data_IF_836836806397
#
_entry.id   IF_836836806397
#
_cell.length_a   1.000
_cell.length_b   1.000
_cell.length_c   1.000
_cell.angle_alpha   90.00
_cell.angle_beta   90.00
_cell.angle_gamma   90.00
#
_symmetry.space_group_name_H-M   'P 1'
#
loop_
_entity.id
_entity.type
_entity.pdbx_description
1 polymer ?
#
# COMPACT_ATOMS: atom_id res chain seq x y z
N UNK A 1 4.44 -5.81 -15.95
CA UNK A 1 4.54 -5.79 -14.59
C UNK A 1 2.91 -6.75 -14.44
N UNK A 2 2.64 -7.58 -13.33
CA UNK A 2 0.77 -7.56 -13.41
C UNK A 2 0.34 -7.00 -12.26
N UNK A 3 0.78 -5.91 -11.36
CA UNK A 3 -0.50 -4.27 -11.13
C UNK A 3 -0.19 -3.76 -11.78
N UNK A 4 1.05 -3.00 -13.00
CA UNK A 4 1.50 -2.17 -13.65
C UNK A 4 0.15 -2.53 -15.10
N UNK A 5 -0.13 -3.91 -15.02
CA UNK A 5 -0.68 -4.29 -16.32
C UNK A 5 -2.45 -4.48 -15.56
N UNK A 6 -2.52 -4.19 -14.51
CA UNK A 6 -4.04 -4.40 -14.13
C UNK A 6 -4.67 -3.07 -14.07
N UNK A 7 -3.76 -2.09 -13.30
CA UNK A 7 -3.39 -0.87 -13.51
C UNK A 7 -4.35 -0.33 -14.91
N UNK A 8 -3.58 -0.75 -15.99
CA UNK A 8 -3.82 -0.01 -17.16
C UNK A 8 -5.08 -0.71 -18.09
N UNK A 9 -6.04 -1.91 -17.85
CA UNK A 9 -7.25 -2.03 -17.96
C UNK A 9 -8.29 -1.70 -16.79
N UNK A 10 -7.77 -1.20 -15.63
CA UNK A 10 -8.95 -0.68 -14.87
C UNK A 10 -9.64 0.39 -15.46
N UNK A 11 -9.76 0.83 -16.41
CA UNK A 11 -10.58 1.88 -16.81
C UNK A 11 -11.80 1.17 -17.23
N UNK A 12 -11.68 0.01 -18.02
CA UNK A 12 -12.43 -0.76 -19.07
C UNK A 12 -13.58 -0.86 -17.60
N UNK A 13 -13.01 -1.90 -16.64
CA UNK A 13 -13.63 -2.51 -15.67
C UNK A 13 -14.07 -2.06 -15.20
N UNK A 14 -13.81 -0.33 -14.54
CA UNK A 14 -14.73 0.64 -14.35
C UNK A 14 -15.99 1.36 -14.80
N UNK A 15 -15.90 1.15 -16.63
CA UNK A 15 -16.88 1.49 -16.74
C UNK A 15 -17.68 0.38 -16.99
N UNK A 16 -17.07 -0.97 -17.55
CA UNK A 16 -17.92 -2.23 -18.36
C UNK A 16 -18.89 -2.97 -16.49
N UNK A 17 -18.42 -2.39 -15.44
CA UNK A 17 -18.83 -3.37 -14.13
C UNK A 17 -19.88 -3.08 -13.28
N UNK A 18 -20.74 -1.81 -14.24
CA UNK A 18 -21.91 -0.90 -13.31
C UNK A 18 -20.92 -0.61 -11.64
N UNK A 19 -19.95 0.08 -11.67
CA UNK A 19 -19.01 0.25 -10.60
C UNK A 19 -19.69 2.28 -10.51
N UNK A 20 -20.57 2.73 -10.87
CA UNK A 20 -21.30 3.95 -10.95
C UNK A 20 -22.26 3.48 -9.79
N UNK A 21 -22.89 2.44 -9.78
CA UNK A 21 -23.98 2.44 -8.42
C UNK A 21 -23.26 1.95 -6.74
N UNK A 22 -21.64 1.24 -6.75
CA UNK A 22 -20.78 1.22 -5.93
C UNK A 22 -19.48 2.37 -6.16
N UNK A 23 -19.76 3.30 -6.26
CA UNK A 23 -18.75 4.63 -5.93
C UNK A 23 -18.37 5.02 -4.88
N UNK A 24 -17.45 3.73 -4.16
CA UNK A 24 -16.81 4.12 -2.88
C UNK A 24 -15.33 3.24 -2.83
N UNK A 25 -14.77 3.87 -1.83
CA UNK A 25 -12.99 3.40 -1.38
C UNK A 25 -13.19 2.10 -1.72
N UNK A 26 -13.47 1.29 -0.88
CA UNK A 26 -14.01 -0.37 -1.30
C UNK A 26 -14.42 -0.90 -2.49
N UNK A 27 -14.82 -0.02 -3.34
CA UNK A 27 -15.35 -0.28 -4.67
C UNK A 27 -13.92 -0.39 -5.58
N UNK A 28 -13.17 0.79 -5.54
CA UNK A 28 -12.44 0.81 -6.89
C UNK A 28 -11.20 -0.46 -6.14
N UNK A 29 -11.26 -1.09 -5.50
CA UNK A 29 -10.09 -2.14 -4.64
C UNK A 29 -10.88 -3.29 -4.96
N UNK A 30 -11.98 -3.27 -5.21
CA UNK A 30 -12.96 -4.22 -5.68
C UNK A 30 -12.73 -4.40 -7.50
N UNK A 31 -13.11 -3.40 -7.92
CA UNK A 31 -12.28 -3.15 -9.67
C UNK A 31 -11.13 -3.22 -9.40
N UNK A 32 -10.30 -2.70 -8.95
CA UNK A 32 -8.92 -3.20 -9.26
C UNK A 32 -8.17 -4.75 -9.38
N UNK A 33 -9.03 -5.09 -7.88
CA UNK A 33 -8.78 -6.87 -8.06
C UNK A 33 -9.31 -7.51 -8.71
N UNK A 34 -10.75 -7.27 -9.84
CA UNK A 34 -11.17 -7.98 -10.76
C UNK A 34 -10.19 -7.48 -12.04
N UNK A 35 -9.58 -6.56 -11.89
CA UNK A 35 -8.68 -6.02 -12.99
C UNK A 35 -7.45 -7.02 -12.94
N UNK A 36 -7.15 -7.35 -11.85
CA UNK A 36 -5.76 -8.18 -10.96
C UNK A 36 -5.94 -9.63 -11.41
N UNK A 37 -7.37 -10.39 -11.27
CA UNK A 37 -8.05 -11.58 -11.50
C UNK A 37 -8.15 -11.87 -13.15
N UNK A 38 -8.12 -10.83 -14.11
CA UNK A 38 -8.24 -10.70 -15.61
C UNK A 38 -6.93 -11.52 -15.79
N UNK A 39 -5.89 -10.62 -15.45
CA UNK A 39 -4.40 -10.55 -15.31
C UNK A 39 -3.26 -11.85 -15.03
N UNK A 40 -3.89 -12.47 -13.91
CA UNK A 40 -3.70 -13.24 -12.85
C UNK A 40 -4.33 -14.58 -13.91
N UNK A 41 -5.70 -15.08 -14.65
CA UNK A 41 -6.31 -15.44 -15.58
C UNK A 41 -5.67 -15.88 -16.90
N UNK A 42 -5.67 -14.79 -17.16
CA UNK A 42 -4.75 -14.48 -18.71
C UNK A 42 -3.32 -15.23 -18.38
N UNK A 43 -2.95 -15.09 -17.30
CA UNK A 43 -1.64 -15.90 -17.32
C UNK A 43 -1.72 -17.62 -17.01
N UNK A 44 -2.55 -17.90 -16.94
CA UNK A 44 -3.58 -19.20 -16.50
C UNK A 44 -2.37 -19.41 -15.26
N UNK A 45 -2.62 -19.15 -13.85
CA UNK A 45 -2.75 -18.79 -12.86
C UNK A 45 -3.18 -19.49 -12.24
N UNK A 46 -3.32 -20.99 -11.72
CA UNK A 46 -4.33 -21.38 -10.72
C UNK A 46 -4.77 -21.05 -9.71
N UNK A 47 -6.04 -21.26 -9.53
CA UNK A 47 -6.67 -20.56 -8.69
C UNK A 47 -6.21 -19.33 -8.39
N UNK A 48 -6.57 -17.80 -9.46
CA UNK A 48 -5.66 -17.19 -8.99
C UNK A 48 -6.31 -16.31 -7.93
N UNK A 49 -7.43 -16.12 -7.38
CA UNK A 49 -8.36 -15.52 -6.40
C UNK A 49 -7.68 -15.88 -5.24
N UNK A 50 -6.71 -17.23 -4.91
CA UNK A 50 -6.01 -17.32 -3.63
C UNK A 50 -4.87 -16.91 -3.49
N UNK A 51 -4.46 -15.58 -4.89
CA UNK A 51 -3.62 -14.81 -4.55
C UNK A 51 -3.87 -13.39 -4.11
N UNK A 52 -4.87 -13.21 -3.80
CA UNK A 52 -5.55 -11.75 -3.42
C UNK A 52 -6.31 -11.98 -2.22
N UNK A 53 -5.84 -11.08 -0.89
CA UNK A 53 -6.26 -10.86 0.15
C UNK A 53 -6.84 -9.06 0.31
N UNK A 54 -7.99 -9.09 0.78
CA UNK A 54 -8.71 -8.23 1.17
C UNK A 54 -8.15 -7.71 3.05
N UNK A 55 -8.09 -6.48 3.29
CA UNK A 55 -7.76 -6.35 4.46
C UNK A 55 -7.08 -7.01 5.06
N UNK A 56 -5.41 -7.05 4.68
CA UNK A 56 -4.67 -8.24 5.10
C UNK A 56 -4.08 -7.44 6.13
N UNK A 57 -3.79 -7.67 7.47
CA UNK A 57 -3.13 -7.21 9.02
C UNK A 57 -1.88 -7.41 8.30
N UNK A 58 -1.09 -5.93 8.36
CA UNK A 58 0.22 -5.59 8.36
C UNK A 58 0.96 -6.15 9.31
N UNK A 59 0.73 -6.43 10.69
CA UNK A 59 1.60 -7.60 11.54
C UNK A 59 0.14 -8.32 12.09
N UNK A 60 0.71 -9.79 12.49
CA UNK A 60 -0.72 -10.91 12.41
C UNK A 60 -1.27 -10.22 14.19
N UNK A 61 -0.36 -9.90 15.47
CA UNK A 61 -1.24 -9.70 16.43
C UNK A 61 -1.40 -8.02 16.62
N UNK A 62 -1.46 -7.44 15.36
CA UNK A 62 -1.41 -5.80 15.62
C UNK A 62 -0.18 -5.36 16.89
N UNK A 63 1.25 -5.59 17.08
CA UNK A 63 1.92 -6.18 18.23
C UNK A 63 2.83 -4.83 17.50
N UNK A 64 2.47 -3.83 17.23
CA UNK A 64 3.69 -2.54 17.32
C UNK A 64 3.93 -1.82 18.57
N UNK A 65 5.58 -2.32 18.75
CA UNK A 65 6.12 -2.36 20.55
C UNK A 65 6.08 -1.00 20.76
N UNK A 66 5.90 -0.71 21.52
CA UNK A 66 5.38 0.43 22.45
C UNK A 66 4.14 1.36 22.05
N UNK A 67 2.79 1.01 21.47
CA UNK A 67 1.77 1.43 21.31
C UNK A 67 1.01 1.63 22.60
N UNK A 68 -0.12 2.40 22.77
CA UNK A 68 -0.92 2.21 23.95
C UNK A 68 -2.02 0.96 23.51
N UNK A 69 -1.20 0.00 23.43
CA UNK A 69 -2.41 -1.28 23.30
C UNK A 69 -1.62 -1.95 21.94
N UNK A 70 -2.33 -2.97 21.63
CA UNK A 70 -2.36 -3.67 19.91
C UNK A 70 -3.15 -2.95 19.28
N UNK A 71 -2.72 -2.59 18.00
CA UNK A 71 -3.47 -1.69 16.95
C UNK A 71 -3.31 -2.29 15.47
N UNK A 72 -4.74 -3.02 15.41
CA UNK A 72 -4.81 -3.96 13.66
C UNK A 72 -4.76 -2.79 12.95
N UNK A 73 -3.56 -2.41 11.96
CA UNK A 73 -3.82 -1.68 10.53
C UNK A 73 -3.27 -2.99 9.50
N UNK A 74 -4.26 -2.57 8.71
CA UNK A 74 -4.69 -3.40 7.52
C UNK A 74 -4.36 -2.86 6.43
N UNK A 75 -4.04 -3.30 5.25
CA UNK A 75 -3.79 -2.90 3.49
C UNK A 75 -5.12 -3.05 3.07
N UNK A 76 -5.28 -2.12 2.26
CA UNK A 76 -6.91 -2.48 1.34
C UNK A 76 -6.53 -4.05 0.92
N UNK A 77 -5.62 -3.76 -0.21
CA UNK A 77 -5.80 -5.54 -0.59
C UNK A 77 -4.05 -5.83 -0.28
N UNK A 78 -4.08 -6.85 -0.28
CA UNK A 78 -2.82 -7.46 -0.66
C UNK A 78 -2.61 -9.01 -1.62
N UNK A 79 -1.45 -9.03 -2.52
CA UNK A 79 -1.27 -9.71 -3.54
C UNK A 79 0.02 -10.83 -2.90
N UNK A 80 -0.29 -11.87 -3.24
CA UNK A 80 0.89 -13.15 -2.71
C UNK A 80 0.58 -13.71 -4.49
N UNK A 81 1.94 -13.19 -4.75
CA UNK A 81 2.06 -14.37 -6.65
C UNK A 81 3.55 -15.25 -5.93
N UNK A 82 3.85 -15.48 -4.78
CA UNK A 82 5.30 -16.07 -4.81
C UNK A 82 4.87 -17.86 -5.16
N UNK A 83 3.54 -18.59 -5.53
CA UNK A 83 3.52 -19.65 -5.65
C UNK A 83 3.59 -19.89 -7.50
N UNK A 84 3.76 -18.77 -8.33
CA UNK A 84 3.81 -18.66 -9.48
C UNK A 84 5.58 -18.82 -10.18
N UNK A 85 6.29 -18.77 -9.19
CA UNK A 85 7.39 -19.36 -9.53
C UNK A 85 8.68 -18.32 -10.64
N UNK A 86 7.72 -17.22 -11.07
CA UNK A 86 8.07 -16.59 -12.64
C UNK A 86 9.33 -15.56 -11.92
N UNK A 87 9.69 -15.49 -10.51
CA UNK A 87 10.46 -14.05 -9.80
C UNK A 87 12.02 -14.44 -10.64
N UNK A 88 12.54 -13.61 -11.18
CA UNK A 88 13.80 -13.70 -10.79
C UNK A 88 14.65 -12.41 -11.01
N UNK A 89 16.28 -12.58 -10.84
CA UNK A 89 16.66 -11.04 -10.91
C UNK A 89 16.46 -10.10 -12.01
N UNK A 90 16.41 -10.67 -12.91
CA UNK A 90 15.86 -9.69 -14.75
C UNK A 90 14.65 -8.88 -14.07
N UNK A 91 13.84 -9.83 -13.56
CA UNK A 91 12.47 -9.00 -13.48
C UNK A 91 12.31 -8.10 -12.09
N UNK A 92 13.09 -8.26 -11.68
CA UNK A 92 13.45 -7.84 -9.99
C UNK A 92 13.20 -6.38 -10.61
N UNK A 93 14.37 -5.83 -11.47
CA UNK A 93 14.74 -4.97 -12.29
C UNK A 93 13.46 -4.20 -12.36
N UNK A 94 12.01 -4.88 -13.30
CA UNK A 94 11.64 -3.70 -13.35
C UNK A 94 10.52 -3.54 -12.35
N UNK A 95 10.22 -4.32 -11.48
CA UNK A 95 9.68 -3.95 -9.99
C UNK A 95 8.86 -4.80 -9.71
N UNK A 96 9.38 -6.34 -10.13
CA UNK A 96 8.53 -7.75 -9.66
C UNK A 96 9.20 -8.15 -8.17
N UNK A 97 7.87 -8.29 -7.64
CA UNK A 97 7.78 -8.67 -6.08
C UNK A 97 7.11 -9.82 -5.94
N UNK A 98 7.31 -10.58 -4.91
CA UNK A 98 6.47 -12.03 -4.47
C UNK A 98 4.99 -11.68 -3.96
N UNK A 99 4.92 -10.30 -2.97
CA UNK A 99 4.05 -9.71 -1.85
C UNK A 99 3.68 -8.25 -2.63
N UNK A 100 2.83 -7.98 -2.85
CA UNK A 100 2.80 -6.26 -3.13
C UNK A 100 1.20 -6.25 -2.29
N UNK A 101 1.52 -5.10 -1.76
CA UNK A 101 0.50 -4.13 -0.28
C UNK A 101 0.22 -3.09 -1.34
N UNK A 102 -1.25 -2.86 -1.13
CA UNK A 102 -1.89 -1.73 -2.24
C UNK A 102 -2.39 -1.35 -1.00
N UNK A 103 -2.54 0.04 -0.75
CA UNK A 103 -3.60 0.84 -0.36
C UNK A 103 -4.46 1.71 -1.73
N UNK A 104 -5.81 2.06 -1.63
CA UNK A 104 -6.38 2.50 -2.57
C UNK A 104 -7.61 3.73 -2.14
N UNK A 105 -7.81 4.48 -3.09
CA UNK A 105 -8.23 5.78 -2.98
C UNK A 105 -8.79 6.18 -3.50
N UNK A 106 -10.68 6.72 -3.51
CA UNK A 106 -11.19 6.91 -4.26
C UNK A 106 -12.38 8.44 -3.71
N UNK A 107 -11.68 9.29 -5.27
CA UNK A 107 -12.32 10.82 -4.43
C UNK A 107 -13.13 10.90 -5.83
N UNK A 108 -14.56 11.68 -5.49
CA UNK A 108 -15.67 11.91 -5.62
C UNK A 108 -16.00 12.98 -5.71
N UNK A 109 -17.07 13.67 -6.48
CA UNK A 109 -17.45 15.12 -6.67
C UNK A 109 -18.56 14.89 -5.24
N UNK A 110 -18.04 15.52 -4.29
CA UNK A 110 -19.32 15.86 -3.42
C UNK A 110 -21.02 16.13 -3.70
N UNK A 111 -21.66 14.99 -3.37
CA UNK A 111 -23.01 15.51 -3.66
C UNK A 111 -23.57 17.03 -2.86
N UNK A 112 -22.90 17.35 -1.64
CA UNK A 112 -23.21 18.72 -0.83
C UNK A 112 -22.55 19.97 -1.58
N UNK A 113 -23.24 21.45 -1.70
CA UNK A 113 -23.06 22.62 -1.96
C UNK A 113 -21.88 22.61 -2.19
N UNK A 114 -21.05 24.05 -2.55
CA UNK A 114 -19.61 24.21 -2.92
C UNK A 114 -19.22 25.02 -2.19
N UNK A 115 -19.89 25.45 -0.78
CA UNK A 115 -18.80 26.13 0.54
C UNK A 115 -18.13 25.23 1.08
N UNK A 116 -18.16 23.77 1.24
CA UNK A 116 -17.78 23.05 1.92
C UNK A 116 -16.14 22.22 1.28
N UNK A 117 -15.80 22.54 0.04
CA UNK A 117 -14.88 22.13 -0.32
C UNK A 117 -13.62 22.21 0.09
N UNK A 118 -13.02 23.21 0.94
CA UNK A 118 -11.86 23.39 1.15
C UNK A 118 -11.71 22.32 2.11
N UNK A 119 -12.56 22.24 3.07
CA UNK A 119 -12.31 21.42 4.34
C UNK A 119 -12.12 19.65 3.58
N UNK A 120 -12.85 19.69 2.45
CA UNK A 120 -12.99 18.57 2.58
C UNK A 120 -11.28 17.89 1.29
N UNK A 121 -11.13 18.31 0.31
CA UNK A 121 -9.85 18.40 0.42
C UNK A 121 -8.75 18.49 1.31
N UNK A 122 -8.61 18.90 2.23
CA UNK A 122 -7.73 18.97 3.62
C UNK A 122 -7.62 17.43 3.86
N UNK A 123 -8.92 16.73 4.16
CA UNK A 123 -9.15 15.79 5.02
C UNK A 123 -8.37 14.47 3.55
N UNK A 124 -9.47 14.52 2.36
CA UNK A 124 -8.67 13.67 1.13
C UNK A 124 -7.22 13.50 1.48
N UNK A 125 -6.39 14.50 1.39
CA UNK A 125 -4.97 14.99 1.70
C UNK A 125 -4.55 14.20 2.38
N UNK A 126 -4.73 14.36 3.81
CA UNK A 126 -4.67 13.51 5.07
C UNK A 126 -4.73 12.00 5.04
N UNK A 127 -5.74 11.62 4.15
CA UNK A 127 -6.00 10.19 4.29
C UNK A 127 -4.89 9.49 3.10
N UNK A 128 -4.77 10.51 2.38
CA UNK A 128 -3.57 10.06 1.12
C UNK A 128 -2.21 9.95 1.73
N UNK A 129 -2.37 10.52 2.84
CA UNK A 129 -0.61 10.80 3.10
C UNK A 129 -0.39 9.64 4.40
N UNK A 130 -1.37 9.53 5.16
CA UNK A 130 -1.67 8.23 6.03
C UNK A 130 -1.31 7.12 5.73
N UNK A 131 -1.99 6.76 4.18
CA UNK A 131 -1.87 5.57 3.43
C UNK A 131 -0.45 5.41 2.88
N UNK A 132 0.00 6.74 2.58
CA UNK A 132 1.66 6.78 2.23
C UNK A 132 2.59 6.25 3.21
N UNK A 133 2.36 6.79 4.35
CA UNK A 133 2.99 6.29 5.47
C UNK A 133 3.05 4.94 5.97
N UNK A 134 1.75 4.57 6.05
CA UNK A 134 1.16 3.28 6.01
C UNK A 134 2.23 2.33 5.30
N UNK A 135 2.14 2.29 3.88
CA UNK A 135 2.74 1.47 3.07
C UNK A 135 4.67 1.61 3.06
N UNK A 136 4.62 2.87 3.41
CA UNK A 136 6.42 3.02 3.58
C UNK A 136 6.66 2.38 5.02
N UNK A 137 5.91 2.24 6.04
CA UNK A 137 6.61 2.12 7.10
C UNK A 137 5.93 0.92 8.05
N UNK A 138 4.67 0.36 7.56
CA UNK A 138 3.84 -0.67 8.09
C UNK A 138 4.25 -2.02 7.38
N UNK A 139 4.75 -2.24 6.39
CA UNK A 139 5.05 -3.05 5.37
C UNK A 139 5.82 -4.37 5.69
N UNK A 140 6.08 -5.26 6.43
CA UNK A 140 6.74 -6.18 6.93
C UNK A 140 8.06 -6.61 6.39
N UNK A 141 8.89 -6.49 7.32
CA UNK A 141 10.52 -6.11 6.54
C UNK A 141 11.36 -7.13 7.32
N UNK A 142 12.63 -7.45 6.60
CA UNK A 142 13.52 -8.71 7.29
C UNK A 142 15.07 -7.56 6.98
N UNK A 143 15.43 -7.38 8.17
CA UNK A 143 17.02 -6.72 7.89
C UNK A 143 17.83 -7.54 7.20
N UNK A 144 17.87 -9.27 7.54
CA UNK A 144 18.90 -9.39 7.02
C UNK A 144 18.82 -10.51 5.20
N UNK A 145 17.55 -9.76 4.64
CA UNK A 145 16.81 -10.23 3.72
C UNK A 145 16.66 -8.62 2.86
N UNK A 146 16.82 -9.65 1.41
CA UNK A 146 16.17 -8.34 0.70
C UNK A 146 14.32 -8.21 0.63
N UNK A 147 14.05 -7.06 0.51
CA UNK A 147 12.71 -6.76 0.46
C UNK A 147 12.16 -7.41 -0.39
N UNK A 148 10.85 -8.77 -0.45
CA UNK A 148 10.11 -9.41 -1.51
C UNK A 148 8.94 -8.47 -1.80
N UNK A 149 8.58 -7.37 -0.76
CA UNK A 149 7.63 -6.26 -0.75
C UNK A 149 7.76 -5.32 -2.03
N UNK A 150 6.86 -5.36 -2.63
CA UNK A 150 6.28 -4.16 -3.43
C UNK A 150 5.21 -3.36 -2.72
N UNK A 151 5.48 -2.00 -2.68
CA UNK A 151 3.99 -1.15 -2.27
C UNK A 151 3.24 -0.59 -3.33
N UNK A 152 2.13 -0.08 -3.14
CA UNK A 152 1.15 0.36 -4.32
C UNK A 152 0.57 0.96 -3.37
N UNK A 153 0.03 2.54 -4.22
CA UNK A 153 -0.72 3.23 -3.96
C UNK A 153 -1.51 3.32 -4.97
N UNK A 154 -3.31 3.36 -5.36
CA UNK A 154 -3.70 3.22 -6.10
C UNK A 154 -4.97 4.66 -5.47
N UNK A 155 -4.94 5.52 -6.73
CA UNK A 155 -5.99 6.78 -6.26
C UNK A 155 -6.33 7.00 -7.66
N UNK A 156 -7.72 7.47 -7.48
CA UNK A 156 -8.71 7.52 -8.45
C UNK A 156 -9.70 8.67 -8.34
N UNK A 157 -9.97 9.19 -9.56
CA UNK A 157 -11.02 10.42 -9.35
C UNK A 157 -11.86 10.83 -10.44
N UNK A 158 -12.77 11.14 -10.26
CA UNK A 158 -14.25 11.05 -11.04
C UNK A 158 -13.95 12.66 -11.49
N UNK A 159 -13.44 13.67 -11.49
CA UNK A 159 -12.51 14.91 -12.07
C UNK A 159 -11.21 14.87 -11.63
N UNK A 160 -10.74 16.14 -12.54
CA UNK A 160 -9.20 15.95 -12.67
C UNK A 160 -8.81 16.11 -11.09
N UNK A 161 -7.13 15.51 -10.95
CA UNK A 161 -7.14 15.26 -9.14
C UNK A 161 -6.77 16.82 -8.66
N UNK A 162 -6.68 17.81 -9.42
CA UNK A 162 -6.44 19.53 -8.99
C UNK A 162 -8.09 19.77 -8.43
N UNK A 163 -9.28 19.15 -8.49
CA UNK A 163 -10.46 19.24 -7.95
C UNK A 163 -10.16 18.98 -6.56
N UNK A 164 -9.44 17.85 -6.33
CA UNK A 164 -9.83 17.40 -4.92
C UNK A 164 -8.10 17.62 -4.43
N UNK A 165 -7.10 17.68 -5.07
CA UNK A 165 -5.55 17.66 -4.28
C UNK A 165 -5.25 19.15 -4.34
N UNK A 166 -4.82 19.97 -3.30
CA UNK A 166 -4.19 21.03 -2.98
C UNK A 166 -2.70 21.27 -3.52
N UNK A 167 -2.04 21.51 -4.33
CA UNK A 167 -0.69 21.86 -4.74
C UNK A 167 -0.13 22.90 -3.96
N UNK A 168 -0.48 23.88 -4.16
CA UNK A 168 0.21 25.29 -3.59
C UNK A 168 0.82 24.97 -2.26
N UNK A 169 -0.05 24.31 -1.31
CA UNK A 169 0.45 24.01 -0.27
C UNK A 169 1.33 22.62 0.08
N UNK A 170 1.16 22.06 -0.89
CA UNK A 170 1.43 20.45 -0.38
C UNK A 170 1.74 19.71 -1.77
N UNK A 171 3.36 20.36 -2.43
CA UNK A 171 4.03 20.34 -3.71
C UNK A 171 4.38 18.79 -4.15
N UNK A 172 4.14 18.38 -2.87
CA UNK A 172 4.14 16.27 -3.15
C UNK A 172 3.31 16.02 -4.06
N UNK A 173 1.76 16.53 -3.64
CA UNK A 173 0.49 15.99 -4.21
C UNK A 173 0.47 15.91 -5.49
N UNK A 174 1.49 17.23 -6.09
CA UNK A 174 1.95 17.33 -7.51
C UNK A 174 2.34 16.58 -8.41
N UNK A 175 3.41 15.80 -7.61
CA UNK A 175 4.36 15.10 -7.70
C UNK A 175 4.00 13.35 -8.37
N UNK A 176 2.88 13.08 -7.15
CA UNK A 176 2.01 11.87 -7.28
C UNK A 176 1.16 11.67 -7.77
N UNK A 177 0.99 12.66 -9.18
CA UNK A 177 -0.23 12.62 -9.77
C UNK A 177 1.33 12.92 -11.22
N UNK A 178 2.12 13.18 -11.57
CA UNK A 178 2.96 13.25 -11.98
C UNK A 178 3.50 11.82 -12.49
N UNK A 179 3.54 11.45 -14.13
CA UNK A 179 4.03 10.04 -14.61
C UNK A 179 5.64 10.14 -14.67
N UNK A 180 5.77 9.07 -14.62
CA UNK A 180 6.82 8.29 -14.16
C UNK A 180 7.80 8.63 -12.22
N UNK A 181 8.92 8.56 -12.88
CA UNK A 181 10.05 8.99 -11.40
C UNK A 181 9.71 10.59 -10.70
N UNK A 182 9.48 10.33 -9.46
CA UNK A 182 9.48 11.11 -8.87
C UNK A 182 10.10 11.11 -7.21
N UNK A 183 10.67 12.02 -6.87
CA UNK A 183 11.06 12.20 -5.61
C UNK A 183 10.25 12.98 -4.26
N UNK A 184 9.08 12.41 -3.30
CA UNK A 184 8.49 12.69 -2.48
C UNK A 184 9.17 12.95 -0.96
N UNK A 185 9.31 14.44 -0.77
CA UNK A 185 9.76 14.77 0.71
C UNK A 185 8.88 14.74 1.22
N UNK A 186 8.81 13.85 2.58
CA UNK A 186 7.37 14.87 3.48
C UNK A 186 8.27 14.96 5.09
N UNK A 187 7.95 16.04 5.67
CA UNK A 187 8.74 16.69 6.45
C UNK A 187 7.74 17.63 7.19
N UNK A 188 8.05 18.25 8.80
CA UNK A 188 7.34 19.00 9.18
C UNK A 188 5.72 18.83 9.55
N UNK A 189 5.42 17.18 9.45
CA UNK A 189 3.93 17.30 10.03
C UNK A 189 3.74 17.57 11.25
N UNK A 190 4.13 18.30 12.20
CA UNK A 190 4.28 18.76 13.22
C UNK A 190 3.71 19.92 13.17
N UNK A 191 3.61 20.68 11.92
CA UNK A 191 3.31 22.55 12.07
C UNK A 191 1.81 22.42 11.03
N UNK A 192 1.31 21.20 10.80
CA UNK A 192 -0.28 20.88 9.86
C UNK A 192 -1.49 21.54 11.00
N UNK A 193 -2.23 21.71 10.39
CA UNK A 193 -3.06 22.72 11.17
C UNK A 193 -4.43 21.32 11.71
N UNK A 194 -5.26 21.60 12.62
CA UNK A 194 -5.85 20.58 13.11
C UNK A 194 -6.82 19.58 12.73
N UNK A 195 -7.42 20.08 11.35
CA UNK A 195 -8.28 18.88 10.91
C UNK A 195 -7.30 17.98 9.77
N UNK A 196 -5.97 18.79 9.96
CA UNK A 196 -5.28 17.34 8.87
C UNK A 196 -4.85 16.77 9.84
N UNK A 197 -4.24 17.00 11.25
CA UNK A 197 -3.54 15.97 12.45
C UNK A 197 -4.95 15.56 13.00
N UNK A 198 -6.14 15.81 12.84
CA UNK A 198 -7.50 15.10 12.96
C UNK A 198 -7.45 13.74 12.41
N UNK A 199 -6.86 13.62 10.92
CA UNK A 199 -7.29 12.11 10.08
C UNK A 199 -5.58 11.80 10.15
N UNK A 200 -4.73 12.61 9.94
CA UNK A 200 -3.15 11.84 9.95
C UNK A 200 -2.84 11.29 11.23
N UNK A 201 -3.32 12.09 12.58
CA UNK A 201 -2.61 12.10 13.73
C UNK A 201 -1.30 13.58 14.01
N UNK A 202 -0.67 13.56 15.19
CA UNK A 202 0.86 14.58 15.20
C UNK A 202 2.02 13.62 15.40
N UNK A 203 2.50 13.85 14.41
CA UNK A 203 3.92 13.31 13.74
C UNK A 203 4.84 13.96 14.01
N UNK A 204 5.50 14.91 14.77
CA UNK A 204 6.94 16.18 14.34
C UNK A 204 7.96 15.72 14.38
N UNK A 205 8.06 14.41 14.32
CA UNK A 205 9.49 13.97 14.54
C UNK A 205 10.09 13.36 13.10
N UNK A 206 8.77 13.06 12.20
CA UNK A 206 8.81 11.40 11.26
C UNK A 206 9.15 12.63 10.01
N UNK A 207 9.99 12.15 9.71
CA UNK A 207 10.93 12.42 8.25
C UNK A 207 10.63 11.59 7.08
N UNK A 208 9.99 11.51 5.95
CA UNK A 208 10.28 10.73 5.22
C UNK A 208 10.53 11.25 3.75
N UNK A 209 11.55 10.12 2.74
CA UNK A 209 11.36 10.24 1.61
C UNK A 209 11.47 9.12 0.78
N UNK A 210 10.63 9.34 0.08
CA UNK A 210 9.97 8.60 -0.75
C UNK A 210 10.65 8.40 -1.95
N UNK A 211 11.15 7.70 -3.00
CA UNK A 211 11.11 7.34 -4.50
C UNK A 211 10.51 6.58 -4.75
N UNK A 212 9.01 7.32 -6.15
CA UNK A 212 8.18 6.49 -6.34
C UNK A 212 7.84 6.46 -8.04
N UNK A 213 7.90 5.84 -8.49
CA UNK A 213 7.44 5.14 -10.42
C UNK A 213 5.65 6.00 -10.32
N UNK A 214 5.32 6.61 -10.94
CA UNK A 214 3.78 6.65 -10.93
C UNK A 214 3.48 6.46 -12.50
N UNK A 215 2.22 5.70 -12.41
CA UNK A 215 1.67 5.21 -13.77
C UNK A 215 0.49 5.99 -14.01
N UNK A 216 0.07 6.55 -15.46
CA UNK A 216 -0.92 7.73 -15.13
C UNK A 216 -1.55 6.89 -16.33
N UNK A 217 -3.43 6.78 -16.48
CA UNK A 217 -4.21 6.46 -17.66
C UNK A 217 -5.18 7.82 -17.16
N UNK A 218 -5.81 8.56 -17.89
CA UNK A 218 -6.48 9.85 -18.18
C UNK A 218 -7.43 9.36 -19.64
N UNK A 219 -8.50 10.14 -19.16
CA UNK A 219 -9.85 10.22 -20.29
C UNK A 219 -8.44 10.62 -21.41
N UNK A 220 -8.83 10.74 -22.91
CA UNK A 220 -8.96 11.24 -23.84
C UNK A 220 -9.81 12.42 -24.27
N UNK A 221 -10.95 12.24 -23.90
CA UNK A 221 -11.77 13.39 -24.02
C UNK A 221 -12.72 13.07 -22.68
N UNK A 222 -13.38 14.47 -22.31
CA UNK A 222 -14.10 14.30 -21.23
C UNK A 222 -16.01 14.16 -21.75
N UNK A 223 -16.33 14.26 -22.83
CA UNK A 223 -17.32 14.60 -23.75
C UNK A 223 -18.94 13.58 -23.25
N UNK A 224 -18.74 12.16 -22.69
CA UNK A 224 -19.16 11.03 -21.87
C UNK A 224 -19.07 11.28 -20.79
N UNK A 225 -19.70 11.59 -19.79
CA UNK A 225 -19.49 11.05 -18.12
C UNK A 225 -19.94 9.71 -18.06
N UNK A 226 -19.71 9.48 -16.67
CA UNK A 226 -18.32 9.54 -16.03
C UNK A 226 -17.20 9.18 -16.57
N UNK A 227 -15.96 9.84 -16.37
CA UNK A 227 -15.04 9.43 -16.92
C UNK A 227 -13.71 9.36 -15.74
N UNK A 228 -12.92 8.49 -15.87
CA UNK A 228 -12.21 8.61 -14.12
C UNK A 228 -10.68 8.98 -15.03
N UNK A 229 -9.76 9.50 -14.16
CA UNK A 229 -8.24 9.97 -13.98
C UNK A 229 -7.69 8.23 -12.89
N UNK A 230 -6.79 8.04 -13.10
CA UNK A 230 -6.33 6.51 -12.80
C UNK A 230 -4.71 7.09 -12.74
N UNK A 231 -4.36 6.84 -11.54
CA UNK A 231 -2.96 7.06 -10.69
C UNK A 231 -2.37 5.79 -9.80
N UNK A 232 -1.62 5.15 -10.57
CA UNK A 232 -0.57 4.19 -9.61
C UNK A 232 0.58 4.37 -9.09
N UNK A 233 0.76 4.64 -8.13
CA UNK A 233 2.40 4.92 -7.40
C UNK A 233 3.39 3.61 -7.02
N UNK A 234 4.07 3.74 -7.77
CA UNK A 234 4.44 2.47 -7.04
C UNK A 234 5.98 3.08 -6.23
N UNK A 235 5.88 2.23 -4.88
CA UNK A 235 7.20 3.03 -3.93
C UNK A 235 8.38 2.14 -3.92
N UNK A 236 9.43 3.00 -4.69
CA UNK A 236 11.15 2.03 -5.19
C UNK A 236 12.00 1.97 -4.13
N UNK A 237 12.24 3.60 -3.26
CA UNK A 237 12.88 3.39 -2.24
C UNK A 237 12.33 4.19 -1.32
N UNK A 238 12.49 4.12 0.31
CA UNK A 238 11.73 4.42 1.97
C UNK A 238 12.95 4.98 2.12
N UNK A 239 13.19 6.71 2.86
CA UNK A 239 13.95 6.69 3.92
C UNK A 239 13.28 7.06 4.74
N UNK A 240 13.26 6.40 5.85
CA UNK A 240 11.98 6.83 7.54
C UNK A 240 13.15 7.55 8.08
N UNK A 241 13.06 8.67 9.16
CA UNK A 241 13.57 9.07 10.25
C UNK A 241 12.66 9.35 11.54
N UNK A 242 13.27 8.85 12.54
CA UNK A 242 12.65 9.02 13.90
C UNK A 242 13.52 9.45 14.98
N UNK A 243 14.11 10.61 15.37
CA UNK A 243 15.04 10.74 16.30
C UNK A 243 16.16 10.80 15.85
N UNK A 244 16.47 9.37 16.56
CA UNK A 244 18.00 9.03 16.46
C UNK A 244 17.81 7.39 15.44
N UNK A 245 16.63 6.95 15.16
CA UNK A 245 16.16 5.62 14.28
C UNK A 245 15.50 6.18 12.86
N UNK A 246 16.56 5.38 12.23
CA UNK A 246 16.69 5.53 10.58
C UNK A 246 16.60 4.06 10.00
N UNK A 247 15.66 4.13 8.99
CA UNK A 247 15.65 2.73 7.94
C UNK A 247 15.55 3.70 6.54
N UNK A 248 16.64 2.87 5.88
CA UNK A 248 16.50 3.09 4.19
C UNK A 248 16.20 2.00 3.52
N UNK A 249 15.11 1.54 2.86
CA UNK A 249 14.91 0.61 1.86
C UNK A 249 15.40 0.92 0.45
N UNK A 250 16.31 0.36 0.20
CA UNK A 250 17.26 1.00 -1.62
C UNK A 250 16.82 0.76 -2.19
N UNK A 251 16.62 1.00 -3.80
CA UNK A 251 16.08 0.68 -4.84
C UNK A 251 16.65 -0.67 -5.51
N UNK A 252 17.56 -1.07 -5.17
CA UNK A 252 18.31 -2.80 -5.13
C UNK A 252 17.38 -3.17 -4.13
N UNK A 253 16.39 -2.76 -3.17
CA UNK A 253 15.92 -3.62 -2.60
C UNK A 253 16.57 -4.02 -0.88
N UNK A 254 18.10 -3.62 -0.66
CA UNK A 254 18.87 -3.64 0.58
C UNK A 254 18.24 -2.51 1.88
N UNK A 255 18.02 -2.87 2.67
CA UNK A 255 17.57 -2.35 4.08
C UNK A 255 18.95 -2.16 4.89
N UNK A 256 19.33 -1.00 4.85
CA UNK A 256 19.86 -0.43 5.91
C UNK A 256 18.93 0.02 7.11
N UNK A 257 19.49 -0.23 8.20
CA UNK A 257 19.37 0.12 9.55
C UNK A 257 19.80 0.72 10.34
N UNK A 258 19.74 2.40 11.20
CA UNK A 258 20.34 2.64 12.19
C UNK A 258 21.10 2.06 13.74
N UNK A 259 19.99 0.86 13.91
CA UNK A 259 19.78 0.06 14.58
C UNK A 259 18.90 -1.30 14.74
N UNK A 260 19.35 -2.74 15.10
CA UNK A 260 18.65 -3.68 14.74
C UNK A 260 16.85 -3.60 14.81
N UNK A 261 16.90 -2.59 15.97
CA UNK A 261 14.89 -2.40 16.10
C UNK A 261 14.82 -1.26 15.71
N UNK A 262 15.70 -0.49 14.81
CA UNK A 262 14.97 0.64 14.09
C UNK A 262 13.42 0.85 13.41
N UNK A 263 13.16 -0.13 12.52
CA UNK A 263 12.31 -0.32 11.80
C UNK A 263 10.93 -0.17 13.02
N UNK A 264 11.05 -1.63 13.97
CA UNK A 264 10.01 -1.44 14.94
C UNK A 264 9.39 -0.32 16.00
N UNK A 265 10.66 0.22 16.04
CA UNK A 265 10.64 2.24 17.23
C UNK A 265 9.88 2.52 15.97
N UNK A 266 10.18 2.80 14.00
CA UNK A 266 9.67 3.79 13.38
C UNK A 266 8.00 3.47 13.50
N UNK A 267 7.86 2.14 12.94
CA UNK A 267 6.82 1.74 12.88
C UNK A 267 5.82 1.77 14.12
N UNK A 268 6.18 1.95 15.46
CA UNK A 268 5.34 2.00 16.41
C UNK A 268 5.59 3.65 16.71
N UNK A 269 6.21 4.48 17.08
CA UNK A 269 6.20 5.76 16.76
C UNK A 269 4.30 6.34 15.52
N UNK A 270 4.85 5.47 15.03
CA UNK A 270 3.59 5.76 13.69
C UNK A 270 2.31 5.16 14.18
N UNK A 271 2.11 3.99 14.58
CA UNK A 271 1.39 3.36 15.05
C UNK A 271 0.54 4.40 16.06
N UNK A 272 1.25 4.77 17.38
CA UNK A 272 0.94 5.62 18.44
C UNK A 272 0.08 6.68 17.92
N UNK A 273 0.14 7.40 16.61
CA UNK A 273 -0.02 8.82 16.50
C UNK A 273 -1.21 8.33 15.52
N UNK A 274 -0.88 7.54 14.47
CA UNK A 274 -1.45 7.74 13.47
C UNK A 274 -3.02 7.33 13.96
N UNK A 275 -3.94 8.17 13.67
CA UNK A 275 -5.09 8.04 13.90
C UNK A 275 -6.56 7.20 13.48
N UNK A 276 -6.35 6.61 13.98
CA UNK A 276 -7.40 5.13 13.63
C UNK A 276 -8.01 5.41 15.02
N UNK A 277 -9.51 5.37 14.89
CA UNK A 277 -10.52 5.33 16.14
C UNK A 277 -10.33 3.93 16.46
N UNK A 278 -10.03 3.94 18.28
CA UNK A 278 -9.48 2.54 18.96
C UNK A 278 -11.16 1.60 18.88
N UNK A 279 -12.23 2.33 18.46
CA UNK A 279 -13.47 1.64 18.40
C UNK A 279 -14.02 1.46 17.21
N UNK A 280 -13.53 1.93 15.87
CA UNK A 280 -13.87 1.58 14.81
C UNK A 280 -13.65 0.26 14.38
N UNK A 281 -14.27 -0.41 13.56
CA UNK A 281 -13.81 -2.01 13.11
C UNK A 281 -12.83 -1.87 12.59
N UNK A 282 -12.28 -1.07 12.15
CA UNK A 282 -10.84 -1.00 11.34
C UNK A 282 -9.65 -1.55 12.26
N UNK A 283 -9.55 -1.11 13.99
CA UNK A 283 -9.00 -1.03 14.79
C UNK A 283 -9.06 -1.93 15.54
N UNK A 284 -10.76 -3.44 15.05
CA UNK A 284 -10.60 -4.63 15.82
C UNK A 284 -9.96 -5.82 14.98
N UNK A 285 -9.43 -6.56 15.35
CA UNK A 285 -9.07 -7.88 15.15
C UNK A 285 -10.33 -8.88 14.33
N UNK A 286 -10.09 -9.21 12.77
CA UNK A 286 -11.26 -9.65 12.12
C UNK A 286 -11.16 -11.07 12.66
N UNK A 287 -12.57 -11.66 12.51
CA UNK A 287 -12.38 -13.05 13.44
C UNK A 287 -11.89 -14.42 12.66
N UNK A 288 -10.75 -14.81 12.95
CA UNK A 288 -10.13 -15.47 12.30
C UNK A 288 -11.25 -17.00 11.49
N UNK A 289 -11.24 -16.58 10.12
CA UNK A 289 -11.74 -17.86 9.79
C UNK A 289 -11.15 -18.90 9.29
N UNK A 290 -10.91 -20.09 10.54
CA UNK A 290 -10.45 -21.34 10.95
C UNK A 290 -8.85 -20.77 9.80
N UNK A 291 -8.12 -20.97 11.21
CA UNK A 291 -6.56 -20.93 10.71
C UNK A 291 -5.81 -22.24 10.74
N UNK A 292 -6.39 -23.25 9.31
CA UNK A 292 -6.07 -24.62 9.54
C UNK A 292 -5.46 -24.64 8.17
N UNK A 293 -4.87 -23.39 7.64
CA UNK A 293 -3.86 -23.39 6.39
C UNK A 293 -2.66 -23.15 6.21
N UNK A 294 -2.49 -22.44 7.24
CA UNK A 294 -0.94 -21.63 7.51
C UNK A 294 0.30 -22.38 8.81
N UNK A 295 -0.47 -23.45 9.53
CA UNK A 295 0.52 -24.09 10.15
C UNK A 295 1.61 -25.43 9.25
N UNK A 296 1.19 -25.99 8.06
CA UNK A 296 1.86 -26.78 7.62
C UNK A 296 3.13 -26.33 6.65
N UNK A 297 3.34 -24.87 6.61
CA UNK A 297 4.45 -24.84 5.40
C UNK A 297 5.44 -24.69 6.65
N UNK A 298 5.82 -24.59 8.02
CA UNK A 298 6.95 -24.32 8.59
C UNK A 298 7.18 -25.56 9.18
N UNK A 299 6.61 -26.67 9.12
CA UNK A 299 7.38 -27.81 9.80
C UNK A 299 7.38 -29.01 8.32
N UNK A 300 6.84 -28.73 7.21
CA UNK A 300 7.64 -29.33 5.99
C UNK A 300 8.85 -28.74 5.58
N UNK A 301 9.39 -27.92 6.17
CA UNK A 301 10.87 -27.07 5.93
C UNK A 301 11.67 -27.50 6.85
N UNK A 302 11.56 -28.19 7.82
CA UNK A 302 12.11 -29.04 8.99
C UNK A 302 12.10 -30.65 8.87
N UNK A 303 11.11 -31.33 7.79
CA UNK A 303 11.42 -32.43 7.81
C UNK A 303 11.88 -33.12 6.44
N UNK A 304 12.58 -32.38 5.49
CA UNK A 304 13.45 -32.93 4.26
C UNK A 304 14.44 -32.78 4.83
N UNK A 305 15.18 -31.81 5.28
CA UNK A 305 16.46 -31.87 6.37
C UNK A 305 17.18 -32.62 7.36
N UNK A 306 16.22 -34.00 7.56
CA UNK A 306 16.78 -34.91 8.02
C UNK A 306 16.84 -36.03 8.02
N UNK A 307 16.70 -36.30 6.24
CA UNK A 307 17.13 -38.08 5.57
C UNK A 307 17.47 -37.91 5.09
N UNK A 308 18.84 -37.21 4.75
CA UNK A 308 20.06 -36.94 4.25
C UNK A 308 21.17 -37.60 4.99
N UNK A 309 21.27 -38.75 5.48
CA UNK A 309 22.34 -38.94 6.63
C UNK A 309 22.29 -40.47 6.82
N UNK A 310 23.08 -41.46 5.77
CA UNK A 310 23.35 -42.66 5.99
C UNK A 310 24.27 -43.14 5.46
N UNK A 311 25.61 -43.58 6.29
CA UNK A 311 26.71 -43.89 5.26
C UNK A 311 27.12 -45.24 4.85
N UNK A 312 27.57 -45.34 3.72
CA UNK A 312 28.50 -46.89 3.82
C UNK A 312 28.55 -48.31 4.12
N UNK A 313 28.31 -48.91 2.89
CA UNK A 313 29.37 -50.00 2.67
C UNK A 313 29.82 -51.24 3.81
N UNK A 314 29.76 -52.97 3.25
CA UNK A 314 30.90 -53.07 2.14
C UNK A 314 30.39 -53.60 0.98
#
# INVERSE_FOLDING_TARGET
MLIEQAFFSLPEVLHGSGYLQQDYEAGVVAAFSMSLLQVLNGRNVPNPISCLQSEKMFRAQGDFRGANGPRYFRTDLFMNIHSMTVGNKRLAQYGWRHNAWLEGKFFRRPSAPPETHSTAKTQAVAGMMADLIRLAVFVPERIDKQSRAGRYMLHVYDQPPEYYLTHQKRAWTKKLCADGSQDIVITGLGAEGASFKRILGDMPDLQLTLKVTNFVAKPVHTEHLPVYWCHLSRIDAVLARVGTHSFELKADRNIVVSSPDALDQIAAYVADRLHIAADSPEAQPVPEVDAEAEADEDEQQAGDAAVAGVPEAP
#
